data_IF_370936921116
#
_entry.id   IF_370936921116
#
_cell.length_a   1.000
_cell.length_b   1.000
_cell.length_c   1.000
_cell.angle_alpha   90.00
_cell.angle_beta   90.00
_cell.angle_gamma   90.00
#
_symmetry.space_group_name_H-M   'P 1'
#
loop_
_entity.id
_entity.type
_entity.pdbx_description
1 polymer ?
#
# COMPACT_ATOMS: atom_id res chain seq x y z
N UNK A 1 -24.62 16.44 27.87
CA UNK A 1 -23.34 16.12 27.13
C UNK A 1 -24.21 14.74 26.04
N UNK A 2 -24.20 14.98 25.34
CA UNK A 2 -24.52 13.68 24.42
C UNK A 2 -23.73 12.53 24.51
N UNK A 3 -23.84 11.35 24.25
CA UNK A 3 -22.50 9.67 24.58
C UNK A 3 -21.26 10.13 23.81
N UNK A 4 -22.04 10.83 22.24
CA UNK A 4 -20.91 11.12 21.14
C UNK A 4 -19.79 12.00 21.42
N UNK A 5 -20.47 13.36 22.48
CA UNK A 5 -19.55 14.36 23.13
C UNK A 5 -18.87 13.53 24.29
N UNK A 6 -19.15 12.77 24.97
CA UNK A 6 -18.15 11.85 25.66
C UNK A 6 -17.34 10.88 25.19
N UNK A 7 -17.55 10.68 24.35
CA UNK A 7 -16.77 9.53 23.76
C UNK A 7 -15.35 10.33 23.18
N UNK A 8 -15.83 11.81 22.25
CA UNK A 8 -14.92 12.76 21.07
C UNK A 8 -14.37 13.66 22.79
N UNK A 9 -15.18 13.67 23.73
CA UNK A 9 -13.80 14.49 24.79
C UNK A 9 -12.85 13.32 25.33
N UNK A 10 -13.32 11.99 25.23
CA UNK A 10 -12.02 10.96 25.81
C UNK A 10 -11.35 10.66 25.01
N UNK A 11 -11.33 10.57 23.53
CA UNK A 11 -10.33 10.64 22.72
C UNK A 11 -9.38 11.64 22.64
N UNK A 12 -10.04 12.61 22.38
CA UNK A 12 -8.98 14.41 22.87
C UNK A 12 -8.59 14.44 24.09
N UNK A 13 -8.74 13.52 25.12
CA UNK A 13 -7.73 13.91 26.10
C UNK A 13 -6.78 12.92 26.11
N UNK A 14 -6.87 11.80 25.90
CA UNK A 14 -6.09 10.73 25.60
C UNK A 14 -5.16 10.05 24.78
N UNK A 15 -6.07 10.44 23.19
CA UNK A 15 -5.15 10.24 22.06
C UNK A 15 -4.15 11.24 21.16
N UNK A 16 -2.93 10.53 21.08
CA UNK A 16 -2.23 11.95 20.30
C UNK A 16 -3.08 12.27 19.25
N UNK A 17 -3.21 13.42 19.05
CA UNK A 17 -3.55 14.63 17.68
C UNK A 17 -2.61 14.71 16.85
N UNK A 18 -2.92 13.49 16.21
CA UNK A 18 -2.16 13.24 14.64
C UNK A 18 -2.86 12.93 13.55
N UNK A 19 -4.50 13.37 14.02
CA UNK A 19 -5.47 13.19 13.34
C UNK A 19 -6.49 14.12 13.70
N UNK A 20 -7.46 15.03 12.36
CA UNK A 20 -8.04 16.17 13.20
C UNK A 20 -9.81 14.93 12.39
N UNK A 21 -10.24 14.33 13.24
CA UNK A 21 -11.76 12.96 12.84
C UNK A 21 -12.67 14.31 12.84
N UNK A 22 -13.73 13.88 11.75
CA UNK A 22 -15.09 14.52 11.84
C UNK A 22 -15.56 14.01 13.50
N UNK A 23 -16.76 15.16 13.28
CA UNK A 23 -17.33 15.24 14.72
C UNK A 23 -18.50 14.02 14.89
N UNK A 24 -18.20 12.67 14.51
CA UNK A 24 -19.14 11.96 14.74
C UNK A 24 -18.47 10.63 14.87
N UNK A 25 -19.35 9.67 15.65
CA UNK A 25 -18.84 8.70 16.66
C UNK A 25 -19.45 7.42 15.73
N UNK A 26 -18.85 6.73 15.18
CA UNK A 26 -19.38 5.42 14.67
C UNK A 26 -19.44 4.07 15.66
N UNK A 27 -20.80 3.56 15.92
CA UNK A 27 -20.86 2.43 16.44
C UNK A 27 -21.59 1.27 16.94
N UNK A 28 -22.13 1.95 14.83
CA UNK A 28 -22.35 0.49 14.34
C UNK A 28 -22.62 0.53 13.05
N UNK A 29 -22.19 -0.41 12.24
CA UNK A 29 -22.01 0.07 10.24
C UNK A 29 -22.79 -1.51 10.13
N UNK A 30 -23.23 -1.32 8.75
CA UNK A 30 -23.43 -2.68 7.69
C UNK A 30 -23.38 -1.93 6.28
N UNK A 31 -22.76 -2.44 5.55
CA UNK A 31 -22.62 -2.26 3.97
C UNK A 31 -22.28 -0.83 4.08
N UNK A 32 -22.97 0.00 3.31
CA UNK A 32 -22.13 1.67 3.28
C UNK A 32 -22.93 2.22 4.75
N UNK A 33 -24.28 1.56 5.59
CA UNK A 33 -24.73 2.20 6.47
C UNK A 33 -23.80 2.53 7.43
N UNK A 34 -23.37 3.55 8.19
CA UNK A 34 -23.40 3.70 9.75
C UNK A 34 -24.33 4.51 10.82
N UNK A 35 -23.96 4.65 12.12
CA UNK A 35 -24.80 4.86 13.12
C UNK A 35 -24.09 5.27 14.27
N UNK A 36 -24.56 6.64 14.28
CA UNK A 36 -23.36 7.15 15.38
C UNK A 36 -24.61 6.64 17.06
N UNK A 37 -24.24 6.96 18.44
CA UNK A 37 -24.40 6.49 19.38
C UNK A 37 -25.90 6.97 19.75
N UNK A 38 -26.43 7.99 18.87
CA UNK A 38 -27.39 8.65 19.24
C UNK A 38 -28.50 8.21 18.15
N UNK A 39 -28.21 6.84 17.61
CA UNK A 39 -29.01 6.32 16.03
C UNK A 39 -28.89 7.60 14.88
N UNK A 40 -29.09 8.46 15.04
CA UNK A 40 -28.33 8.89 13.39
C UNK A 40 -28.37 8.19 12.44
N UNK A 41 -28.10 7.92 11.16
CA UNK A 41 -27.46 7.02 10.20
C UNK A 41 -26.94 8.13 8.97
N UNK A 42 -25.53 7.75 8.72
CA UNK A 42 -25.17 8.07 8.17
C UNK A 42 -24.29 7.50 6.87
N UNK A 43 -24.17 7.73 5.01
CA UNK A 43 -23.40 6.74 4.45
C UNK A 43 -22.19 6.90 4.12
N UNK A 44 -21.28 6.12 4.24
CA UNK A 44 -19.89 6.23 4.34
C UNK A 44 -19.43 6.33 3.03
N UNK A 45 -19.02 7.54 3.11
CA UNK A 45 -18.90 7.95 1.44
C UNK A 45 -17.34 7.51 1.59
N UNK A 46 -16.38 7.43 2.48
CA UNK A 46 -14.69 7.26 2.99
C UNK A 46 -14.01 5.97 2.76
N UNK A 47 -14.94 4.59 2.69
CA UNK A 47 -15.00 3.64 2.93
C UNK A 47 -13.81 2.91 4.02
N UNK A 48 -13.25 3.63 4.67
CA UNK A 48 -11.95 3.69 5.58
C UNK A 48 -10.38 3.63 4.59
N UNK A 49 -10.29 4.53 3.45
CA UNK A 49 -9.45 4.81 2.62
C UNK A 49 -9.32 3.61 2.11
N UNK A 50 -10.27 3.26 1.05
CA UNK A 50 -10.56 2.30 -0.05
C UNK A 50 -10.14 0.84 1.27
N UNK A 51 -10.48 0.16 2.09
CA UNK A 51 -10.04 -0.73 3.24
C UNK A 51 -11.37 -1.44 3.05
N UNK A 52 -12.57 -0.82 3.29
CA UNK A 52 -13.77 -1.52 3.52
C UNK A 52 -14.47 -1.45 1.79
N UNK A 53 -14.38 -1.77 0.86
CA UNK A 53 -14.81 -1.69 -0.64
C UNK A 53 -15.41 -2.80 -0.41
N UNK A 54 -15.69 -3.62 0.37
CA UNK A 54 -17.05 -4.32 0.38
C UNK A 54 -18.25 -4.10 1.28
N UNK A 55 -17.96 -3.06 1.33
CA UNK A 55 -18.55 -2.78 2.53
C UNK A 55 -18.34 -3.41 4.17
N UNK A 56 -19.29 -2.48 5.23
CA UNK A 56 -18.72 -2.89 6.46
C UNK A 56 -19.54 -4.23 6.86
N UNK A 57 -18.71 -5.11 7.54
CA UNK A 57 -19.31 -6.33 8.26
C UNK A 57 -20.17 -7.38 6.89
N UNK A 58 -19.27 -7.31 6.06
CA UNK A 58 -19.63 -8.62 4.75
C UNK A 58 -19.85 -9.54 5.25
N UNK A 59 -21.31 -10.71 5.68
CA UNK A 59 -21.26 -11.74 6.04
C UNK A 59 -20.34 -12.80 6.00
N UNK A 60 -19.79 -12.94 4.41
CA UNK A 60 -19.01 -13.95 4.69
C UNK A 60 -18.13 -13.67 4.87
N UNK A 61 -16.61 -12.38 5.06
CA UNK A 61 -15.95 -11.88 5.38
C UNK A 61 -15.96 -12.43 7.26
N UNK A 62 -16.89 -11.88 7.64
CA UNK A 62 -17.36 -12.11 9.19
C UNK A 62 -17.35 -13.45 9.72
N UNK A 63 -18.02 -14.31 8.68
CA UNK A 63 -17.85 -15.87 9.03
C UNK A 63 -17.37 -16.28 8.85
N UNK A 64 -15.94 -15.77 8.23
CA UNK A 64 -14.74 -16.73 8.13
C UNK A 64 -13.79 -16.51 8.90
N UNK A 65 -13.96 -15.05 9.74
CA UNK A 65 -13.19 -14.94 10.57
C UNK A 65 -13.27 -15.73 11.88
N UNK A 66 -15.09 -15.53 12.24
CA UNK A 66 -15.49 -16.58 12.90
C UNK A 66 -15.00 -17.75 13.18
N UNK A 67 -15.34 -18.22 11.68
CA UNK A 67 -15.02 -19.87 11.63
C UNK A 67 -13.03 -20.21 12.47
N UNK A 68 -12.68 -19.11 11.69
CA UNK A 68 -10.88 -19.04 11.93
C UNK A 68 -10.63 -19.18 13.54
N UNK A 69 -11.37 -18.29 14.32
CA UNK A 69 -11.33 -17.32 15.59
C UNK A 69 -11.14 -18.69 16.43
N UNK A 70 -12.72 -19.52 16.27
CA UNK A 70 -13.00 -20.86 17.00
C UNK A 70 -12.05 -22.25 16.54
N UNK A 71 -10.94 -22.10 15.82
CA UNK A 71 -10.09 -22.99 15.66
C UNK A 71 -8.70 -22.73 16.16
N UNK A 72 -8.02 -21.54 15.86
CA UNK A 72 -7.12 -21.03 15.84
C UNK A 72 -6.62 -19.27 15.70
N UNK A 73 -6.07 -18.73 16.67
CA UNK A 73 -6.02 -16.89 15.98
C UNK A 73 -4.55 -16.96 15.52
N UNK A 74 -3.60 -17.05 16.55
CA UNK A 74 -2.08 -16.80 16.11
C UNK A 74 -1.25 -18.00 15.70
N UNK A 75 -0.76 -18.54 14.48
CA UNK A 75 0.04 -19.25 14.27
C UNK A 75 1.37 -18.60 14.41
N UNK A 76 2.77 -18.92 15.14
CA UNK A 76 3.87 -18.25 14.75
C UNK A 76 4.72 -18.60 13.55
N UNK A 77 5.67 -17.82 13.05
CA UNK A 77 6.67 -18.47 11.75
C UNK A 77 7.20 -19.64 12.23
N UNK A 78 7.40 -19.92 12.94
CA UNK A 78 8.10 -21.12 13.28
C UNK A 78 7.16 -22.68 12.63
N UNK A 79 6.29 -22.09 12.97
CA UNK A 79 5.11 -23.68 12.42
C UNK A 79 4.48 -23.37 11.51
N UNK A 80 3.92 -24.25 10.47
CA UNK A 80 2.79 -23.72 9.05
C UNK A 80 1.75 -23.82 9.28
N UNK A 81 1.10 -23.04 8.55
CA UNK A 81 -0.54 -22.73 8.78
C UNK A 81 -1.93 -23.14 7.71
N UNK A 82 -2.30 -24.09 8.23
CA UNK A 82 -3.25 -24.83 7.04
C UNK A 82 -3.62 -23.78 6.23
N UNK A 83 -3.79 -22.69 6.45
CA UNK A 83 -4.76 -21.55 5.16
C UNK A 83 -3.62 -20.65 4.43
N UNK A 84 -2.04 -20.32 5.44
CA UNK A 84 -0.79 -19.72 4.50
C UNK A 84 -0.89 -20.35 3.03
N UNK A 85 -0.38 -21.30 2.98
CA UNK A 85 -0.16 -21.81 1.83
C UNK A 85 -0.79 -21.88 0.82
N UNK A 86 -2.37 -22.07 0.98
CA UNK A 86 -3.63 -21.52 0.05
C UNK A 86 -3.83 -20.04 -0.37
N UNK A 87 -3.66 -19.70 0.78
CA UNK A 87 -3.34 -17.94 0.34
C UNK A 87 -2.36 -17.42 -0.59
N UNK A 88 -0.91 -17.63 -0.07
CA UNK A 88 0.04 -17.54 -1.27
C UNK A 88 -0.31 -17.84 -2.89
N UNK A 89 -0.42 -19.56 -2.21
CA UNK A 89 -0.95 -20.22 -4.40
C UNK A 89 -2.30 -18.90 -4.55
N UNK A 90 -2.77 -18.72 -3.67
CA UNK A 90 -4.46 -17.86 -4.39
C UNK A 90 -3.61 -16.30 -5.04
N UNK A 91 -2.79 -15.56 -3.84
CA UNK A 91 -2.49 -14.24 -4.27
C UNK A 91 -1.65 -14.38 -5.47
N UNK A 92 -0.59 -15.24 -5.65
CA UNK A 92 0.65 -15.79 -6.32
C UNK A 92 -0.15 -15.30 -7.82
N UNK A 93 -1.14 -16.28 -7.99
CA UNK A 93 -1.97 -16.85 -9.28
C UNK A 93 -2.78 -15.95 -9.55
N UNK A 94 -3.26 -14.74 -8.78
CA UNK A 94 -4.02 -13.52 -8.73
C UNK A 94 -3.47 -12.77 -9.29
N UNK A 95 -1.85 -12.19 -8.88
CA UNK A 95 -1.43 -11.13 -9.21
C UNK A 95 -0.40 -11.63 -10.49
N UNK A 96 -0.37 -12.98 -11.01
CA UNK A 96 0.35 -13.46 -11.96
C UNK A 96 2.03 -13.59 -11.29
N UNK A 97 2.32 -13.49 -10.38
CA UNK A 97 4.00 -13.66 -9.40
C UNK A 97 3.71 -15.00 -8.67
N UNK A 98 5.38 -15.18 -8.69
CA UNK A 98 5.71 -16.23 -7.64
C UNK A 98 5.49 -16.37 -6.37
N UNK A 99 5.71 -15.26 -5.91
CA UNK A 99 6.04 -15.08 -4.81
C UNK A 99 5.14 -14.12 -4.01
N UNK A 100 4.45 -13.77 -3.16
CA UNK A 100 4.14 -13.46 -1.99
C UNK A 100 4.68 -13.21 -0.15
N UNK A 101 5.05 -12.22 0.66
CA UNK A 101 5.72 -11.81 1.67
C UNK A 101 4.64 -10.82 2.16
N UNK A 102 3.81 -11.50 3.00
CA UNK A 102 2.25 -10.72 3.79
C UNK A 102 3.27 -10.13 5.32
N UNK A 103 2.65 -8.62 5.51
CA UNK A 103 3.41 -7.90 6.76
C UNK A 103 2.03 -7.24 7.15
N UNK A 104 1.99 -6.92 8.25
CA UNK A 104 0.70 -6.10 9.00
C UNK A 104 -0.05 -4.66 8.34
N UNK A 105 0.87 -4.07 8.28
CA UNK A 105 0.56 -2.48 7.34
C UNK A 105 1.10 -2.10 6.21
N UNK A 106 0.97 -1.42 5.23
CA UNK A 106 0.79 -0.77 4.28
C UNK A 106 2.54 -0.44 4.17
N UNK A 107 2.69 0.38 4.99
CA UNK A 107 3.54 0.89 5.56
C UNK A 107 5.22 -0.14 5.34
N UNK A 108 4.82 -0.82 6.07
CA UNK A 108 6.00 -2.45 6.05
C UNK A 108 5.66 -2.95 5.17
N UNK A 109 5.01 -2.59 3.97
CA UNK A 109 4.92 -3.39 2.79
C UNK A 109 5.57 -2.72 1.54
N UNK A 110 5.21 -1.56 1.39
CA UNK A 110 6.39 -0.17 1.28
C UNK A 110 8.16 -0.22 1.42
N UNK A 111 8.26 -0.48 2.66
CA UNK A 111 9.67 -0.38 3.02
C UNK A 111 10.31 -2.01 2.52
N UNK A 112 9.18 -3.08 2.88
CA UNK A 112 9.69 -4.15 1.95
C UNK A 112 10.33 -3.87 0.84
N UNK A 113 8.94 -3.47 0.11
CA UNK A 113 9.80 -3.44 -1.55
C UNK A 113 10.06 -2.67 -1.98
N UNK A 114 10.84 -1.39 -1.19
CA UNK A 114 12.00 -0.42 -1.17
C UNK A 114 13.54 -1.44 -0.63
N UNK A 115 13.15 -2.38 -0.09
CA UNK A 115 14.49 -3.05 0.66
C UNK A 115 15.03 -3.88 -0.87
N UNK A 116 13.76 -5.07 -0.65
CA UNK A 116 14.00 -5.76 -2.08
C UNK A 116 14.41 -4.92 -2.78
N UNK A 117 13.57 -3.89 -3.65
CA UNK A 117 14.73 -3.34 -4.91
C UNK A 117 15.98 -3.03 -4.82
N UNK A 118 16.37 -2.32 -3.59
CA UNK A 118 17.92 -1.98 -3.14
C UNK A 118 18.92 -3.17 -3.54
N UNK A 119 18.41 -4.41 -2.57
CA UNK A 119 18.87 -5.27 -2.87
C UNK A 119 19.14 -6.20 -4.47
N UNK A 120 18.04 -5.98 -4.86
CA UNK A 120 17.90 -6.59 -6.29
C UNK A 120 18.98 -5.79 -7.13
N UNK A 121 19.12 -4.66 -6.97
CA UNK A 121 19.94 -3.41 -7.36
C UNK A 121 21.43 -3.81 -7.48
N UNK A 122 21.90 -4.21 -6.45
CA UNK A 122 23.42 -4.77 -5.59
C UNK A 122 23.43 -6.15 -6.37
N UNK A 123 22.36 -6.67 -6.18
CA UNK A 123 23.08 -8.37 -6.56
C UNK A 123 22.85 -8.84 -7.90
N UNK A 124 21.77 -8.36 -8.79
CA UNK A 124 21.27 -8.58 -10.06
C UNK A 124 21.40 -7.20 -10.69
N UNK A 125 21.66 -6.40 -10.73
CA UNK A 125 21.56 -5.62 -11.48
C UNK A 125 23.23 -4.84 -11.39
N UNK A 126 23.81 -5.12 -10.63
CA UNK A 126 25.26 -4.46 -10.29
C UNK A 126 25.64 -3.21 -9.83
N UNK A 127 24.80 -2.25 -9.70
CA UNK A 127 24.85 -1.14 -9.29
C UNK A 127 25.79 -0.92 -7.94
N UNK A 128 26.71 -0.24 -7.80
CA UNK A 128 27.35 0.22 -6.34
C UNK A 128 27.37 0.57 -5.10
N UNK A 129 27.24 -0.66 -4.18
CA UNK A 129 26.87 -0.19 -2.53
C UNK A 129 26.62 1.04 -2.40
N UNK A 130 25.31 0.92 -2.20
CA UNK A 130 24.96 2.54 -1.26
C UNK A 130 24.35 3.60 -2.71
N UNK A 131 24.67 2.91 -3.75
CA UNK A 131 24.16 3.87 -4.66
C UNK A 131 23.05 3.99 -5.51
N UNK A 132 22.53 2.93 -5.07
CA UNK A 132 20.85 2.67 -5.77
C UNK A 132 19.60 3.62 -5.45
N UNK A 133 18.74 4.36 -6.88
CA UNK A 133 18.66 5.23 -6.60
C UNK A 133 17.02 4.66 -7.09
N UNK A 134 15.68 5.06 -6.17
CA UNK A 134 14.64 5.03 -6.20
C UNK A 134 13.87 6.33 -6.53
N UNK A 135 13.31 6.02 -8.09
CA UNK A 135 12.21 6.98 -8.15
C UNK A 135 10.91 7.30 -7.89
N UNK A 136 10.48 8.40 -7.48
CA UNK A 136 9.21 8.40 -6.77
C UNK A 136 8.36 9.88 -7.04
N UNK A 137 7.03 9.98 -7.37
CA UNK A 137 6.54 10.83 -7.80
C UNK A 137 5.80 11.78 -6.71
N UNK A 138 5.90 13.28 -7.17
CA UNK A 138 5.69 14.21 -6.04
C UNK A 138 3.94 13.97 -6.21
N UNK A 139 3.36 14.53 -4.51
CA UNK A 139 2.06 14.21 -4.33
C UNK A 139 1.95 12.18 -4.19
N UNK A 140 2.79 11.63 -3.50
CA UNK A 140 2.68 10.43 -3.19
C UNK A 140 2.38 10.37 -1.68
N UNK A 141 1.58 9.04 -1.19
CA UNK A 141 1.38 8.77 0.00
C UNK A 141 1.95 6.95 0.43
N UNK A 142 2.83 6.89 0.54
CA UNK A 142 3.53 5.32 0.63
C UNK A 142 3.37 4.81 2.33
N UNK A 143 3.02 5.93 3.10
CA UNK A 143 2.68 5.83 4.74
C UNK A 143 3.73 6.42 5.40
N UNK A 144 3.97 6.68 6.43
CA UNK A 144 4.41 7.74 7.47
C UNK A 144 5.61 6.79 8.12
N UNK A 145 6.28 5.55 7.97
CA UNK A 145 7.71 5.31 8.63
C UNK A 145 9.19 5.90 7.67
N UNK A 146 10.02 5.65 8.29
CA UNK A 146 11.15 6.91 7.53
C UNK A 146 11.11 6.62 6.35
N UNK A 147 11.21 6.16 5.69
CA UNK A 147 11.60 5.81 4.07
C UNK A 147 10.40 6.49 3.23
N UNK A 148 9.14 6.01 3.88
CA UNK A 148 8.09 6.97 2.81
C UNK A 148 8.08 8.15 3.50
N UNK A 149 8.05 9.00 5.03
CA UNK A 149 8.53 10.28 4.98
C UNK A 149 9.90 10.64 4.51
N UNK A 150 10.69 10.29 3.97
CA UNK A 150 12.07 10.57 3.01
C UNK A 150 11.28 10.68 1.72
N UNK A 151 10.33 9.95 0.90
CA UNK A 151 9.91 9.82 -0.09
C UNK A 151 8.81 10.96 -0.70
N UNK A 152 8.76 11.46 0.94
CA UNK A 152 7.55 12.46 0.38
C UNK A 152 7.96 13.43 -0.05
N UNK A 153 6.55 14.06 -0.76
CA UNK A 153 7.07 15.49 -1.17
C UNK A 153 6.47 16.62 -0.32
N UNK A 154 5.45 16.26 0.87
CA UNK A 154 4.80 16.88 1.62
C UNK A 154 5.80 17.57 2.78
N UNK A 155 6.28 19.23 2.65
CA UNK A 155 7.06 19.33 3.90
C UNK A 155 6.68 19.21 5.07
N UNK A 156 5.62 19.24 4.85
CA UNK A 156 5.02 19.20 6.84
C UNK A 156 5.39 17.27 7.47
N UNK A 157 5.44 16.59 6.42
CA UNK A 157 5.34 15.38 6.72
C UNK A 157 6.39 14.96 6.70
N UNK A 158 7.64 15.87 6.39
CA UNK A 158 9.13 15.54 6.46
C UNK A 158 9.76 16.35 7.94
N UNK A 159 9.15 17.44 8.30
CA UNK A 159 9.28 18.54 9.43
C UNK A 159 9.55 18.03 10.62
N UNK A 160 10.69 18.09 10.88
CA UNK A 160 11.20 17.41 12.42
C UNK A 160 11.83 15.64 12.54
N UNK A 161 11.50 15.25 11.13
CA UNK A 161 11.78 14.16 11.17
C UNK A 161 13.17 13.76 10.68
N UNK A 162 14.21 14.22 10.52
CA UNK A 162 15.35 14.58 9.37
C UNK A 162 16.68 14.00 10.45
N UNK A 163 17.40 13.51 10.34
CA UNK A 163 18.25 13.88 9.00
C UNK A 163 17.22 12.19 8.20
N UNK A 164 16.56 13.08 6.89
CA UNK A 164 16.17 11.94 5.88
C UNK A 164 17.00 10.76 5.01
N UNK A 165 16.61 9.65 4.48
CA UNK A 165 17.27 8.22 3.90
C UNK A 165 17.50 8.73 2.84
N UNK A 166 18.61 8.90 2.18
CA UNK A 166 18.85 9.16 0.66
C UNK A 166 18.76 7.67 -0.53
N UNK A 167 18.59 8.39 -1.38
CA UNK A 167 18.92 7.35 -2.41
C UNK A 167 17.04 7.56 -3.08
N UNK A 168 16.68 8.95 -2.97
CA UNK A 168 15.13 9.14 -3.11
C UNK A 168 15.28 9.81 -4.51
N UNK A 169 14.97 10.05 -5.53
CA UNK A 169 14.69 11.28 -6.73
C UNK A 169 12.61 10.83 -6.77
N UNK A 170 12.77 12.41 -6.54
CA UNK A 170 10.80 13.00 -6.79
C UNK A 170 10.70 13.57 -7.92
N UNK A 171 10.02 13.36 -8.87
CA UNK A 171 9.55 13.78 -10.01
C UNK A 171 7.61 14.24 -10.11
N UNK A 172 7.55 14.94 -11.02
CA UNK A 172 6.05 15.52 -11.25
C UNK A 172 5.00 14.43 -11.82
N UNK A 173 4.26 14.04 -11.09
CA UNK A 173 3.33 12.87 -11.57
C UNK A 173 2.45 13.08 -12.73
N UNK A 174 2.71 12.11 -13.52
CA UNK A 174 2.40 12.50 -14.86
C UNK A 174 3.22 13.19 -16.04
N UNK A 175 4.59 14.17 -15.37
CA UNK A 175 5.13 14.65 -16.02
C UNK A 175 6.28 13.48 -17.04
N UNK A 176 6.04 13.26 -17.98
CA UNK A 176 7.02 11.61 -18.63
C UNK A 176 8.55 12.26 -19.10
N UNK A 177 8.80 13.79 -19.17
CA UNK A 177 10.05 14.87 -19.59
C UNK A 177 10.80 14.01 -18.23
N UNK A 178 10.11 14.65 -16.97
CA UNK A 178 11.33 14.70 -15.63
C UNK A 178 10.85 13.14 -15.62
N UNK A 179 10.67 12.36 -15.48
CA UNK A 179 10.78 11.21 -15.72
C UNK A 179 11.68 10.47 -15.99
N UNK A 180 12.04 10.59 -17.58
CA UNK A 180 12.69 10.09 -18.36
C UNK A 180 13.93 10.75 -17.83
N UNK A 181 14.37 12.21 -17.46
CA UNK A 181 15.13 12.76 -17.18
C UNK A 181 15.76 12.50 -15.65
N UNK A 182 15.02 11.84 -15.16
CA UNK A 182 15.41 11.08 -13.80
C UNK A 182 16.17 9.81 -13.71
N UNK A 183 15.96 9.18 -14.69
CA UNK A 183 16.68 7.63 -15.20
C UNK A 183 17.90 7.95 -15.07
N UNK A 184 18.42 7.47 -14.07
CA UNK A 184 19.91 7.10 -14.84
C UNK A 184 21.02 5.84 -14.40
N UNK A 185 22.19 5.41 -14.54
CA UNK A 185 23.00 3.92 -13.87
C UNK A 185 22.66 3.46 -12.53
N UNK A 186 21.85 4.59 -11.63
CA UNK A 186 22.27 3.84 -9.88
C UNK A 186 20.66 4.10 -9.69
N UNK A 187 19.45 3.97 -11.03
CA UNK A 187 18.13 4.12 -10.96
C UNK A 187 17.81 2.18 -10.56
N UNK A 188 17.20 2.08 -9.57
CA UNK A 188 16.75 0.47 -9.81
C UNK A 188 15.74 0.13 -9.51
N UNK A 189 14.70 1.05 -9.31
CA UNK A 189 13.49 0.79 -9.30
C UNK A 189 12.45 2.62 -9.46
N UNK A 190 10.95 2.37 -10.32
CA UNK A 190 10.33 3.07 -10.02
C UNK A 190 8.93 2.99 -8.99
N UNK A 191 9.22 3.39 -7.82
CA UNK A 191 7.44 3.62 -7.21
C UNK A 191 6.34 4.57 -7.53
N UNK A 192 5.16 3.63 -8.15
CA UNK A 192 3.98 5.16 -8.04
C UNK A 192 2.92 4.37 -7.30
N UNK A 193 1.67 5.00 -6.98
CA UNK A 193 0.35 4.71 -7.22
C UNK A 193 -0.11 4.81 -8.43
N UNK A 194 -0.62 3.75 -9.17
CA UNK A 194 -1.30 3.90 -10.26
C UNK A 194 -2.48 4.83 -10.31
N UNK A 195 -3.28 5.71 -9.47
CA UNK A 195 -3.83 6.15 -8.75
C UNK A 195 -3.64 7.12 -7.40
N UNK A 196 -3.41 8.42 -7.46
CA UNK A 196 -2.82 8.70 -6.32
C UNK A 196 -4.33 9.27 -5.75
N UNK A 197 -4.56 8.51 -4.44
CA UNK A 197 -5.47 8.39 -4.06
C UNK A 197 -5.89 9.94 -2.54
N UNK A 198 -4.27 9.77 -2.39
CA UNK A 198 -4.26 10.95 -0.53
C UNK A 198 -4.15 12.69 -1.16
N UNK A 199 -3.71 12.66 -2.03
CA UNK A 199 -3.31 13.68 -3.34
C UNK A 199 -4.65 14.69 -3.92
N UNK A 200 -5.70 14.02 -3.61
CA UNK A 200 -6.57 14.40 -4.46
C UNK A 200 -7.77 13.27 -5.76
N UNK A 201 -7.20 12.17 -5.63
CA UNK A 201 -7.25 11.33 -6.51
C UNK A 201 -6.75 11.59 -8.13
N UNK A 202 -5.65 12.06 -8.67
CA UNK A 202 -4.82 12.11 -9.42
C UNK A 202 -4.56 11.02 -10.30
N UNK A 203 -5.56 11.02 -11.87
CA UNK A 203 -5.40 9.95 -12.72
C UNK A 203 -4.67 10.47 -13.21
N UNK A 204 -3.47 9.40 -13.92
CA UNK A 204 -2.20 10.10 -14.55
C UNK A 204 -2.71 10.22 -15.88
N UNK A 205 -2.10 11.05 -16.76
CA UNK A 205 -2.52 10.71 -18.59
C UNK A 205 -2.19 9.67 -19.08
N UNK A 206 -3.33 9.64 -20.01
CA UNK A 206 -3.31 8.18 -20.82
C UNK A 206 -2.25 7.59 -21.44
N UNK A 207 -1.46 5.94 -21.15
CA UNK A 207 -0.64 5.84 -21.34
C UNK A 207 0.72 6.31 -20.59
N UNK A 208 0.62 6.68 -19.23
CA UNK A 208 1.46 6.82 -18.65
C UNK A 208 2.13 5.79 -17.62
N UNK A 209 1.36 4.94 -17.36
CA UNK A 209 1.66 3.75 -16.53
C UNK A 209 2.76 3.00 -17.95
N UNK A 210 1.72 2.64 -19.48
CA UNK A 210 2.67 2.20 -20.09
C UNK A 210 4.27 2.79 -20.41
N UNK A 211 4.11 3.64 -20.36
CA UNK A 211 5.67 4.92 -20.14
C UNK A 211 6.51 4.05 -19.16
N UNK A 212 6.32 3.96 -17.76
CA UNK A 212 6.96 3.54 -16.73
C UNK A 212 7.33 2.42 -16.82
N UNK A 213 6.73 1.47 -17.80
CA UNK A 213 6.80 -0.20 -18.36
C UNK A 213 7.78 -0.03 -19.09
N UNK A 214 8.19 0.96 -19.90
CA UNK A 214 8.64 0.83 -21.41
C UNK A 214 9.76 1.10 -20.88
N UNK A 215 10.13 2.37 -20.20
CA UNK A 215 11.41 3.06 -19.47
C UNK A 215 12.21 1.87 -18.44
N UNK A 216 10.77 0.81 -17.56
CA UNK A 216 11.66 -0.26 -17.13
C UNK A 216 12.22 -0.94 -17.61
N UNK A 217 11.72 -1.58 -18.73
CA UNK A 217 12.29 -2.72 -19.30
C UNK A 217 13.60 -1.91 -19.93
N UNK A 218 13.39 -1.12 -20.83
CA UNK A 218 14.54 -0.15 -21.54
C UNK A 218 15.86 0.06 -20.88
N UNK A 219 15.71 0.29 -19.94
CA UNK A 219 17.22 0.30 -18.22
C UNK A 219 16.72 -0.48 -17.89
N UNK A 220 16.43 -1.78 -17.60
CA UNK A 220 16.52 -2.93 -16.45
C UNK A 220 16.22 -2.36 -15.28
N UNK A 221 15.19 -1.56 -14.64
CA UNK A 221 15.00 -1.37 -13.21
C UNK A 221 13.44 -1.34 -13.06
N UNK A 222 13.33 -1.77 -11.72
CA UNK A 222 12.39 -2.29 -11.60
C UNK A 222 10.69 -1.55 -11.54
N UNK A 223 9.51 -1.28 -12.11
CA UNK A 223 8.17 -0.73 -11.51
C UNK A 223 7.75 -1.91 -10.57
N UNK A 224 7.37 -0.83 -9.71
CA UNK A 224 6.93 -1.41 -8.14
C UNK A 224 5.38 -0.96 -8.19
N UNK A 225 4.62 -0.93 -8.27
CA UNK A 225 3.00 -0.49 -8.07
C UNK A 225 2.52 -0.37 -6.70
N UNK A 226 2.26 0.54 -6.35
CA UNK A 226 1.87 0.95 -4.65
C UNK A 226 0.12 0.97 -5.14
N UNK A 227 -0.39 -0.63 -5.10
CA UNK A 227 -2.02 -0.87 -5.13
C UNK A 227 -2.68 -1.00 -3.94
N UNK A 228 -1.95 -0.20 -2.78
CA UNK A 228 -2.32 -0.47 -1.45
C UNK A 228 -3.94 0.02 -1.52
N UNK A 229 -4.36 1.48 -1.95
CA UNK A 229 -5.26 2.52 -2.37
C UNK A 229 -6.33 2.09 -3.29
N UNK A 230 -5.90 1.50 -4.25
CA UNK A 230 -5.85 1.97 -6.22
C UNK A 230 -6.56 0.27 -6.33
N UNK A 231 -6.04 -0.87 -5.54
CA UNK A 231 -6.35 -2.18 -5.97
C UNK A 231 -7.25 -2.90 -5.73
N UNK A 232 -7.68 -4.19 -5.87
CA UNK A 232 -8.42 -4.97 -5.24
C UNK A 232 -10.10 -4.83 -5.62
N UNK A 233 -10.31 -3.85 -6.61
CA UNK A 233 -11.64 -3.74 -6.97
C UNK A 233 -12.06 -1.93 -7.33
N UNK A 234 -11.53 -1.37 -6.25
CA UNK A 234 -11.16 0.03 -5.85
C UNK A 234 -11.34 0.69 -7.30
N UNK A 235 -11.16 0.98 -8.34
CA UNK A 235 -10.72 0.97 -9.45
C UNK A 235 -11.43 0.54 -10.68
N UNK A 236 -12.01 -0.44 -10.33
CA UNK A 236 -12.95 -1.05 -11.29
C UNK A 236 -12.50 -2.25 -12.29
N UNK A 237 -11.59 -2.72 -11.82
CA UNK A 237 -10.40 -3.31 -12.30
C UNK A 237 -10.20 -4.51 -11.07
N UNK A 238 -9.29 -5.77 -11.27
CA UNK A 238 -8.77 -6.11 -10.31
C UNK A 238 -7.47 -5.12 -9.53
N UNK A 239 -6.53 -4.85 -10.55
CA UNK A 239 -5.56 -3.75 -9.98
C UNK A 239 -5.63 -2.64 -10.74
N UNK A 240 -5.38 -1.03 -10.43
CA UNK A 240 -5.79 -0.27 -10.93
C UNK A 240 -4.52 -0.30 -12.56
N UNK A 241 -3.34 -0.52 -12.16
CA UNK A 241 -2.66 -1.06 -13.83
C UNK A 241 -3.18 -1.45 -14.60
N UNK A 242 -4.45 -2.38 -14.52
CA UNK A 242 -5.15 -3.32 -15.30
C UNK A 242 -6.08 -2.35 -16.54
N UNK A 243 -5.51 -1.16 -16.06
CA UNK A 243 -6.68 -0.55 -17.00
C UNK A 243 -5.49 0.21 -18.28
N UNK A 244 -4.24 0.16 -17.82
CA UNK A 244 -2.95 0.35 -18.96
C UNK A 244 -2.87 -0.96 -19.56
N UNK A 245 -3.29 -1.81 -19.08
CA UNK A 245 -2.61 -3.39 -19.68
C UNK A 245 -1.42 -3.82 -19.18
N UNK A 246 -0.86 -3.05 -18.57
CA UNK A 246 0.53 -3.26 -18.05
C UNK A 246 0.47 -4.39 -16.36
N UNK A 247 2.11 -4.82 -16.33
CA UNK A 247 2.20 -5.81 -15.36
C UNK A 247 3.60 -4.91 -14.81
N UNK A 248 3.66 -4.93 -12.98
CA UNK A 248 4.81 -4.37 -12.67
C UNK A 248 5.62 -5.12 -12.23
N UNK A 249 6.90 -5.13 -11.94
CA UNK A 249 7.55 -6.50 -11.35
C UNK A 249 7.28 -6.60 -10.02
N UNK A 250 7.01 -5.57 -9.40
CA UNK A 250 6.09 -5.87 -7.70
C UNK A 250 5.02 -5.31 -7.45
N UNK A 251 4.07 -5.83 -7.13
CA UNK A 251 2.73 -5.02 -6.14
C UNK A 251 2.79 -5.05 -5.08
N UNK A 252 2.75 -3.81 -4.25
CA UNK A 252 2.50 -4.15 -2.80
C UNK A 252 0.84 -3.59 -2.74
N UNK A 253 -0.09 -4.86 -2.07
CA UNK A 253 -1.50 -4.52 -1.93
C UNK A 253 -1.54 -4.62 -0.55
N UNK A 254 -2.94 -4.03 -0.27
CA UNK A 254 -3.32 -3.40 1.82
C UNK A 254 -4.26 -2.97 1.29
N UNK A 255 -5.06 -2.41 2.95
CA UNK A 255 -6.15 -1.94 2.60
C UNK A 255 -7.62 -3.08 2.82
N UNK A 256 -7.87 -2.75 1.36
CA UNK A 256 -8.92 -4.27 1.32
C UNK A 256 -8.79 -5.40 1.09
N UNK A 257 -7.43 -5.64 0.96
CA UNK A 257 -6.62 -7.04 1.52
C UNK A 257 -7.21 -7.95 2.99
N UNK A 258 -7.44 -7.27 3.61
CA UNK A 258 -7.71 -7.22 5.16
C UNK A 258 -9.16 -7.49 5.30
N UNK A 259 -9.97 -7.20 4.46
CA UNK A 259 -11.48 -7.46 4.19
C UNK A 259 -12.23 -6.53 5.32
N UNK A 260 -11.46 -5.24 5.47
CA UNK A 260 -11.98 -4.45 6.50
C UNK A 260 -12.03 -4.61 7.75
N UNK A 261 -12.01 -6.02 8.01
CA UNK A 261 -11.69 -6.83 9.10
C UNK A 261 -10.43 -6.87 10.25
N UNK A 262 -9.52 -7.04 9.65
CA UNK A 262 -7.74 -7.39 10.10
C UNK A 262 -7.08 -6.14 9.25
N UNK A 263 -5.66 -5.79 10.04
CA UNK A 263 -4.91 -4.83 9.44
C UNK A 263 -3.92 -5.94 8.63
N UNK A 264 -3.42 -6.38 6.93
CA UNK A 264 -2.72 -7.16 6.32
C UNK A 264 -1.93 -6.19 4.98
N UNK A 265 -0.40 -6.58 4.79
CA UNK A 265 -0.36 -5.75 3.25
C UNK A 265 0.35 -7.05 3.08
N UNK A 266 0.98 -7.15 1.41
CA UNK A 266 1.41 -8.29 0.84
C UNK A 266 2.76 -7.78 0.08
N UNK A 267 4.19 -7.70 -0.47
CA UNK A 267 4.77 -7.47 -1.21
C UNK A 267 4.20 -8.75 -2.40
N UNK A 268 4.21 -8.41 -3.59
CA UNK A 268 4.17 -9.36 -3.90
C UNK A 268 5.46 -9.47 -5.70
N UNK A 269 6.37 -10.68 -5.99
CA UNK A 269 7.13 -10.26 -6.86
C UNK A 269 7.62 -11.46 -7.77
N UNK A 270 8.29 -11.76 -8.46
CA UNK A 270 9.20 -12.69 -9.28
C UNK A 270 10.21 -13.42 -8.15
N UNK A 271 10.69 -14.62 -8.37
CA UNK A 271 11.77 -15.28 -7.86
C UNK A 271 13.21 -14.27 -8.03
N UNK A 272 13.07 -13.53 -8.89
CA UNK A 272 14.57 -12.70 -9.18
C UNK A 272 14.67 -11.42 -8.25
N UNK A 273 13.18 -10.98 -7.60
CA UNK A 273 13.51 -9.96 -6.40
C UNK A 273 13.39 -10.13 -4.92
N UNK A 274 12.43 -11.60 -5.02
CA UNK A 274 11.83 -11.87 -3.35
C UNK A 274 13.26 -13.14 -3.26
N UNK A 275 13.84 -14.04 -3.95
CA UNK A 275 14.71 -14.71 -3.48
C UNK A 275 15.98 -14.02 -2.82
N UNK A 276 16.29 -13.14 -2.98
CA UNK A 276 17.38 -11.96 -1.98
C UNK A 276 16.80 -12.17 -0.44
N UNK A 277 15.46 -12.07 -0.33
CA UNK A 277 15.47 -11.71 1.38
C UNK A 277 15.12 -13.42 1.92
N UNK A 278 15.32 -14.29 1.34
CA UNK A 278 15.42 -16.08 1.90
C UNK A 278 16.44 -16.03 3.17
N UNK A 279 17.08 -14.48 3.16
CA UNK A 279 18.49 -15.15 4.33
C UNK A 279 18.26 -14.06 5.13
N UNK A 280 18.34 -14.78 6.25
CA UNK A 280 18.39 -13.26 7.37
C UNK A 280 19.41 -13.11 7.78
#
# INVERSE_FOLDING_TARGET
MTQSEKIINLTNHYGAHNYVPLPIVISEAEGVWVKDPEGNTYMDMLSAYSAVNQGHRHPRIIQALKDQADKVTLVSRAFHSDNLGQWYEKICKLAGKDKALPMNTGAEAVETALKAARRWAYDVKGIEPNKAEIIAFNGNFHGRTMAPVSLSSEAEYQRGYGPLLDGFRKVEFGDFNQLKAAINKNTAAILVEPIQGEAGINVPPEGYLKTIRELCDEHQILFIADEIQAGLGRSGKLFATDWDHVKPDVYILGKALGGGVFPISVVLADNEVLRSEERR
#
